data_IF_788271951750
#
_entry.id   IF_788271951750
#
_cell.length_a   1.000
_cell.length_b   1.000
_cell.length_c   1.000
_cell.angle_alpha   90.00
_cell.angle_beta   90.00
_cell.angle_gamma   90.00
#
_symmetry.space_group_name_H-M   'P 1'
#
loop_
_entity.id
_entity.type
_entity.pdbx_description
1 polymer ?
#
# COMPACT_ATOMS: atom_id res chain seq x y z
N UNK A 1 2.08 -5.84 -10.93
CA UNK A 1 0.80 -4.45 -10.45
C UNK A 1 1.05 -3.42 -11.05
N UNK A 2 0.35 -2.67 -11.90
CA UNK A 2 1.19 -1.69 -12.33
C UNK A 2 0.60 -0.05 -11.85
N UNK A 3 1.14 0.61 -10.68
CA UNK A 3 0.66 1.55 -10.19
C UNK A 3 0.21 2.66 -11.09
N UNK A 4 0.11 2.89 -12.34
CA UNK A 4 -0.31 4.01 -13.19
C UNK A 4 -1.93 3.77 -13.61
N UNK A 5 -2.33 2.76 -13.32
CA UNK A 5 -3.95 2.82 -13.69
C UNK A 5 -5.35 2.46 -12.89
N UNK A 6 -5.18 2.92 -11.95
CA UNK A 6 -6.12 2.51 -10.74
C UNK A 6 -7.11 3.81 -10.93
N UNK A 7 -7.81 3.57 -11.27
CA UNK A 7 -9.42 4.14 -11.23
C UNK A 7 -10.07 5.28 -10.29
N UNK A 8 -9.93 3.88 -9.28
CA UNK A 8 -10.37 3.97 -7.86
C UNK A 8 -9.82 3.81 -7.01
N UNK A 9 -10.00 4.46 -5.60
CA UNK A 9 -9.23 4.07 -4.18
C UNK A 9 -9.67 2.08 -4.28
N UNK A 10 -11.03 2.08 -4.74
CA UNK A 10 -10.61 0.14 -4.21
C UNK A 10 -9.79 -0.40 -5.34
N UNK A 11 -10.03 -0.06 -6.83
CA UNK A 11 -8.62 -0.73 -7.31
C UNK A 11 -7.01 -0.43 -6.83
N UNK A 12 -7.22 0.68 -6.00
CA UNK A 12 -5.47 1.11 -5.72
C UNK A 12 -4.83 0.26 -4.29
N UNK A 13 -6.22 -0.31 -3.87
CA UNK A 13 -6.41 -0.75 -2.11
C UNK A 13 -5.36 -1.99 -2.36
N UNK A 14 -5.85 -2.90 -3.45
CA UNK A 14 -4.99 -4.19 -4.01
C UNK A 14 -3.31 -3.67 -3.86
N UNK A 15 -3.53 -2.86 -4.83
CA UNK A 15 -1.89 -2.37 -5.35
C UNK A 15 -1.28 -1.79 -3.89
N UNK A 16 -2.18 -0.97 -2.97
CA UNK A 16 -1.52 -0.91 -1.21
C UNK A 16 -0.93 -1.60 -0.81
N UNK A 17 -1.67 -2.18 -0.33
CA UNK A 17 -1.55 -3.70 -0.05
C UNK A 17 -0.10 -4.63 -0.14
N UNK A 18 -0.15 -4.54 -1.78
CA UNK A 18 1.07 -5.31 -2.39
C UNK A 18 2.50 -4.83 -1.35
N UNK A 19 2.58 -3.35 -1.86
CA UNK A 19 3.57 -2.83 -1.40
C UNK A 19 3.78 -3.01 0.15
N UNK A 20 3.08 -3.69 0.86
CA UNK A 20 3.11 -3.98 2.63
C UNK A 20 3.06 -5.31 2.90
N UNK A 21 3.67 -6.27 2.19
CA UNK A 21 3.20 -7.05 2.86
C UNK A 21 3.97 -7.71 3.43
N UNK A 22 5.53 -6.75 4.13
CA UNK A 22 6.21 -7.19 5.24
C UNK A 22 4.95 -6.65 6.69
N UNK A 23 5.06 -7.84 7.69
CA UNK A 23 4.55 -7.55 8.88
C UNK A 23 5.45 -6.06 9.61
N UNK A 24 6.39 -5.82 9.78
CA UNK A 24 6.92 -5.31 10.26
C UNK A 24 6.66 -3.31 9.89
N UNK A 25 6.60 -3.62 8.37
CA UNK A 25 6.43 -2.69 7.46
C UNK A 25 4.92 -2.04 8.36
N UNK A 26 4.26 -3.27 8.21
CA UNK A 26 2.68 -2.52 8.57
C UNK A 26 2.47 -2.01 9.71
N UNK A 27 3.09 -2.76 11.10
CA UNK A 27 3.25 -2.65 12.17
C UNK A 27 3.70 -0.43 12.33
N UNK A 28 4.89 -0.77 11.85
CA UNK A 28 5.27 1.06 11.43
C UNK A 28 4.60 1.93 10.86
N UNK A 29 3.51 1.13 9.74
CA UNK A 29 2.48 2.05 9.10
C UNK A 29 1.18 2.52 10.69
N UNK A 30 0.87 1.32 10.85
CA UNK A 30 0.06 1.71 11.79
C UNK A 30 0.53 2.32 13.14
N UNK A 31 1.46 2.46 13.80
CA UNK A 31 2.26 3.64 15.07
C UNK A 31 2.24 4.59 14.38
N UNK A 32 2.85 4.74 13.20
CA UNK A 32 2.82 6.25 12.43
C UNK A 32 1.79 6.90 12.79
N UNK A 33 0.31 6.34 11.53
CA UNK A 33 -0.54 6.30 11.66
C UNK A 33 -1.29 7.11 13.16
N UNK A 34 -1.42 5.96 13.77
CA UNK A 34 -1.53 6.07 14.93
C UNK A 34 -0.96 7.28 16.03
N UNK A 35 0.29 7.56 15.91
CA UNK A 35 0.47 9.08 16.39
C UNK A 35 0.34 10.16 15.45
N UNK A 36 0.54 10.22 14.43
CA UNK A 36 -0.41 11.13 13.71
C UNK A 36 -1.90 11.61 13.98
N UNK A 37 -2.38 10.67 14.04
CA UNK A 37 -4.08 10.85 14.10
C UNK A 37 -3.93 11.29 16.00
N UNK A 38 -3.37 10.96 16.84
CA UNK A 38 -3.30 11.63 18.10
C UNK A 38 -2.54 12.73 18.56
N UNK A 39 -2.13 13.20 17.40
CA UNK A 39 -1.67 14.99 16.94
C UNK A 39 -2.89 16.11 16.88
N UNK A 40 -3.87 15.34 16.04
CA UNK A 40 -5.14 16.13 15.99
C UNK A 40 -5.56 16.82 16.76
N UNK A 41 -5.79 17.00 17.90
CA UNK A 41 -6.48 17.42 19.22
C UNK A 41 -5.42 18.56 19.22
N UNK A 42 -3.72 18.38 19.41
CA UNK A 42 -3.10 19.42 19.53
C UNK A 42 -2.48 20.24 19.06
N UNK A 43 -2.88 19.79 17.72
CA UNK A 43 -2.98 20.50 16.26
C UNK A 43 -3.76 22.12 16.26
N UNK A 44 -5.02 21.60 16.53
CA UNK A 44 -6.21 22.25 16.99
C UNK A 44 -5.84 23.71 17.80
N UNK A 45 -5.38 23.20 18.97
CA UNK A 45 -5.13 24.75 19.68
C UNK A 45 -3.47 25.10 19.82
N UNK A 46 -2.69 24.35 18.99
CA UNK A 46 -1.18 24.65 18.92
C UNK A 46 -0.78 24.17 17.26
N UNK A 47 -0.94 24.96 15.99
CA UNK A 47 -1.06 24.63 14.69
C UNK A 47 0.72 23.75 14.56
N UNK A 48 1.76 24.61 15.00
CA UNK A 48 3.00 23.99 15.36
C UNK A 48 3.27 22.51 14.76
N UNK A 49 2.26 21.54 15.88
CA UNK A 49 2.49 20.37 16.43
C UNK A 49 2.25 19.75 15.14
N UNK A 50 2.10 20.04 13.86
CA UNK A 50 1.76 19.12 13.08
C UNK A 50 3.08 18.93 12.43
N UNK A 51 3.93 19.75 12.48
CA UNK A 51 5.51 18.94 12.32
C UNK A 51 5.93 17.24 12.58
N UNK A 52 5.89 17.44 14.03
CA UNK A 52 5.95 16.24 14.68
C UNK A 52 5.13 14.91 13.85
N UNK A 53 3.98 15.61 13.88
CA UNK A 53 2.26 14.37 13.84
C UNK A 53 3.23 13.88 12.28
N UNK A 54 3.57 14.80 11.36
CA UNK A 54 4.22 14.34 9.84
C UNK A 54 5.45 13.97 9.87
N UNK A 55 6.50 14.15 11.17
CA UNK A 55 7.93 13.78 11.14
C UNK A 55 7.17 12.05 11.66
N UNK A 56 6.81 11.99 12.71
CA UNK A 56 6.68 10.54 13.13
C UNK A 56 5.83 9.87 11.94
N UNK A 57 4.25 10.14 11.98
CA UNK A 57 3.66 9.60 10.76
C UNK A 57 4.37 9.15 9.99
N UNK A 58 4.59 10.07 9.09
CA UNK A 58 5.63 9.56 7.63
C UNK A 58 7.41 8.53 7.49
N UNK A 59 7.59 9.15 8.51
CA UNK A 59 9.17 8.78 8.80
C UNK A 59 9.27 7.63 9.20
N UNK A 60 8.33 7.04 10.10
CA UNK A 60 7.77 5.73 10.26
C UNK A 60 7.60 4.75 9.17
N UNK A 61 6.43 5.04 8.43
CA UNK A 61 6.07 4.54 7.14
C UNK A 61 7.54 4.52 5.84
N UNK A 62 7.67 5.57 6.12
CA UNK A 62 9.22 5.60 4.85
C UNK A 62 10.14 4.15 5.63
N UNK A 63 11.05 4.80 6.70
CA UNK A 63 11.46 2.73 7.33
C UNK A 63 10.74 2.06 6.90
N UNK A 64 9.19 1.96 7.05
CA UNK A 64 8.71 0.49 6.50
C UNK A 64 8.96 -0.05 5.15
N UNK A 65 8.61 1.26 4.41
CA UNK A 65 8.93 0.96 2.93
C UNK A 65 10.79 1.10 2.42
N UNK A 66 11.66 1.85 2.77
CA UNK A 66 13.49 1.68 2.88
C UNK A 66 13.89 0.70 3.25
N UNK A 67 13.41 0.11 4.23
CA UNK A 67 14.52 -1.12 5.37
C UNK A 67 13.32 -2.36 5.17
N UNK A 68 12.47 -2.40 5.14
CA UNK A 68 12.11 -3.98 5.02
C UNK A 68 11.49 -4.19 3.85
N UNK A 69 10.08 -3.20 3.07
CA UNK A 69 9.59 -3.39 1.73
C UNK A 69 10.74 -3.75 0.72
N UNK A 70 12.28 -2.73 0.93
CA UNK A 70 12.94 -2.47 -0.21
C UNK A 70 12.47 -1.85 -1.56
N UNK A 71 11.24 -0.70 -1.22
CA UNK A 71 10.16 -0.51 -2.34
C UNK A 71 9.97 1.15 -1.99
N UNK A 72 9.59 1.54 -3.26
CA UNK A 72 8.86 3.45 -3.10
C UNK A 72 7.64 3.51 -2.44
N UNK A 73 7.70 4.57 -1.71
CA UNK A 73 6.19 4.72 -1.29
C UNK A 73 5.20 5.46 -2.30
N UNK A 74 4.07 4.59 -2.56
CA UNK A 74 3.33 4.87 -3.61
C UNK A 74 3.04 6.58 -3.27
N UNK A 75 2.71 7.00 -2.41
CA UNK A 75 2.45 8.66 -1.93
C UNK A 75 3.74 9.39 -2.69
N UNK A 76 5.08 9.02 -3.11
CA UNK A 76 6.09 9.78 -3.95
C UNK A 76 5.47 10.14 -5.56
N UNK A 77 4.40 8.81 -6.29
CA UNK A 77 4.20 9.55 -7.72
C UNK A 77 2.81 10.44 -7.87
N UNK A 78 1.99 10.66 -7.28
CA UNK A 78 1.24 12.05 -7.67
C UNK A 78 0.69 12.52 -5.96
N UNK A 79 0.09 13.82 -6.16
CA UNK A 79 -0.64 14.22 -5.18
C UNK A 79 -2.26 13.04 -4.55
N UNK A 80 -2.62 12.55 -6.07
CA UNK A 80 -3.83 11.56 -6.01
C UNK A 80 -3.29 10.46 -5.02
N UNK A 81 -2.24 10.11 -5.49
CA UNK A 81 -1.75 8.55 -4.52
C UNK A 81 -0.86 8.94 -2.88
N UNK A 82 -0.73 10.47 -2.80
CA UNK A 82 -0.52 10.60 -1.87
C UNK A 82 -2.03 10.68 -1.05
N UNK A 83 -3.26 11.45 -1.57
CA UNK A 83 -4.17 10.62 -0.71
C UNK A 83 -4.88 9.41 -0.13
N UNK A 84 -4.68 8.95 -1.61
CA UNK A 84 -5.22 7.18 -1.45
C UNK A 84 -4.01 6.59 -0.12
N UNK A 85 -2.57 6.61 -0.15
CA UNK A 85 -1.55 6.25 0.33
C UNK A 85 -2.26 6.40 2.10
N UNK A 86 -2.90 7.60 2.52
CA UNK A 86 -3.26 8.64 3.49
C UNK A 86 -4.66 7.12 4.03
N UNK A 87 -5.34 7.35 3.01
CA UNK A 87 -6.63 6.48 3.11
C UNK A 87 -6.22 5.32 3.18
N UNK A 88 -5.45 4.84 2.33
CA UNK A 88 -4.93 3.47 2.83
C UNK A 88 -4.06 3.22 3.98
N UNK A 89 -3.81 3.76 4.89
CA UNK A 89 -3.34 3.93 6.23
C UNK A 89 -4.32 3.45 7.30
N UNK A 90 -5.37 4.34 6.80
CA UNK A 90 -6.26 4.68 7.70
C UNK A 90 -7.63 3.26 7.83
N UNK A 91 -7.65 2.49 6.38
CA UNK A 91 -8.23 1.07 6.31
C UNK A 91 -7.33 0.13 6.75
N UNK A 92 -6.10 0.02 6.64
CA UNK A 92 -5.04 -0.68 7.12
C UNK A 92 -4.88 -0.69 8.89
N UNK A 93 -4.99 0.47 9.66
CA UNK A 93 -5.32 1.04 10.60
C UNK A 93 -6.37 0.33 11.44
N UNK A 94 -7.72 0.13 10.66
CA UNK A 94 -8.84 -0.18 11.04
C UNK A 94 -9.23 -1.67 11.02
N UNK A 95 -7.89 -2.21 9.80
CA UNK A 95 -8.38 -3.86 9.32
C UNK A 95 -7.15 -4.38 10.18
N UNK A 96 -5.85 -4.18 10.67
CA UNK A 96 -5.29 -4.46 12.09
C UNK A 96 -6.18 -4.88 13.10
N UNK A 97 -6.85 -3.63 13.43
CA UNK A 97 -7.78 -3.57 14.57
C UNK A 97 -8.99 -4.41 14.74
N UNK A 98 -9.28 -4.98 13.40
CA UNK A 98 -10.13 -5.04 13.02
C UNK A 98 -9.76 -7.31 13.20
N UNK A 99 -8.42 -7.45 12.88
CA UNK A 99 -8.25 -8.89 12.99
C UNK A 99 -8.39 -9.54 11.38
N UNK A 100 -8.67 -8.31 10.32
CA UNK A 100 -8.70 -8.76 9.16
C UNK A 100 -7.65 -8.33 8.32
N UNK A 101 -6.50 -7.68 8.78
CA UNK A 101 -5.71 -7.25 8.05
C UNK A 101 -4.73 -8.53 7.10
N UNK A 102 -4.13 -9.12 7.77
CA UNK A 102 -4.37 -10.89 7.30
C UNK A 102 -4.43 -11.08 6.31
N UNK A 103 -5.84 -11.34 6.28
CA UNK A 103 -6.88 -12.16 5.17
C UNK A 103 -6.49 -10.96 3.64
N UNK A 104 -6.33 -10.18 3.96
CA UNK A 104 -6.12 -8.68 3.05
C UNK A 104 -5.22 -9.25 2.00
N UNK A 105 -3.79 -9.46 3.22
CA UNK A 105 -2.91 -9.94 2.41
C UNK A 105 -1.88 -11.22 1.98
N UNK A 106 -3.22 -11.96 2.22
CA UNK A 106 -2.90 -13.39 1.52
C UNK A 106 -3.85 -13.16 0.76
N UNK A 107 -4.85 -12.50 0.70
CA UNK A 107 -5.52 -12.88 -1.08
C UNK A 107 -4.88 -11.52 -2.11
N UNK A 108 -3.87 -10.66 -1.38
CA UNK A 108 -3.13 -9.97 -2.29
C UNK A 108 -1.94 -10.95 -3.02
N UNK A 109 -1.29 -11.58 -1.90
CA UNK A 109 -0.40 -12.48 -2.35
C UNK A 109 -0.73 -13.47 -3.52
N UNK A 110 -1.74 -13.88 -2.92
CA UNK A 110 -2.74 -15.25 -3.99
C UNK A 110 -2.64 -14.35 -5.45
N UNK A 111 -3.39 -13.39 -5.78
CA UNK A 111 -3.30 -12.76 -6.55
C UNK A 111 -1.74 -12.37 -7.59
N UNK A 112 -0.63 -11.96 -6.71
CA UNK A 112 0.26 -11.69 -7.39
C UNK A 112 1.02 -13.23 -7.71
N UNK A 113 0.67 -14.09 -6.82
CA UNK A 113 1.23 -16.06 -7.96
C UNK A 113 0.37 -16.18 -9.16
N UNK A 114 -1.03 -15.82 -9.06
CA UNK A 114 -1.83 -16.45 -10.11
C UNK A 114 -1.24 -15.38 -11.49
N UNK A 115 -0.91 -13.50 -11.10
CA UNK A 115 -0.35 -12.94 -12.26
C UNK A 115 1.16 -13.36 -12.53
N UNK A 116 1.90 -13.99 -11.57
CA UNK A 116 3.18 -14.68 -12.10
C UNK A 116 2.93 -15.89 -12.81
N UNK A 117 2.63 -16.83 -12.58
CA UNK A 117 1.97 -17.71 -12.86
C UNK A 117 1.26 -17.70 -14.54
N UNK A 118 0.45 -16.62 -14.83
CA UNK A 118 -0.09 -16.21 -16.13
C UNK A 118 0.90 -15.48 -16.96
N UNK A 119 2.07 -15.02 -16.26
CA UNK A 119 3.32 -14.10 -17.08
C UNK A 119 4.03 -15.46 -17.48
N UNK A 120 4.16 -16.59 -16.74
CA UNK A 120 5.49 -17.34 -16.70
C UNK A 120 4.95 -18.64 -18.03
N UNK A 121 3.80 -18.30 -18.37
CA UNK A 121 2.91 -19.86 -19.22
C UNK A 121 2.95 -19.25 -20.68
N UNK A 122 4.28 -20.14 -21.84
CA UNK A 122 4.19 -19.27 -23.07
C UNK A 122 2.90 -19.59 -23.89
N UNK A 123 2.46 -18.30 -24.27
CA UNK A 123 1.49 -18.19 -25.33
C UNK A 123 1.85 -19.14 -26.29
N UNK A 124 0.84 -20.07 -26.70
CA UNK A 124 0.84 -21.01 -27.90
C UNK A 124 0.35 -20.68 -28.72
N UNK A 125 1.48 -20.11 -29.71
CA UNK A 125 1.69 -19.41 -31.18
C UNK A 125 0.39 -21.20 -32.03
N UNK A 126 -0.36 -20.49 -31.55
CA UNK A 126 -1.76 -21.49 -32.88
C UNK A 126 -0.75 -20.65 -34.40
N UNK A 127 -0.44 -21.95 -34.92
CA UNK A 127 0.34 -22.06 -36.33
C UNK A 127 -0.78 -21.86 -37.41
N UNK A 128 -1.43 -20.46 -37.74
CA UNK A 128 -2.30 -20.91 -38.67
C UNK A 128 -1.69 -21.61 -39.95
N UNK A 129 -1.68 -22.83 -40.18
CA UNK A 129 -1.03 -23.69 -41.20
C UNK A 129 -2.23 -23.29 -41.98
N UNK A 130 -1.87 -22.07 -42.91
CA UNK A 130 -2.75 -21.94 -44.52
C UNK A 130 -1.88 -22.58 -45.37
N UNK A 131 -2.91 -24.00 -45.66
CA UNK A 131 -3.01 -24.20 -46.69
C UNK A 131 -3.10 -24.22 -48.03
N UNK A 132 -2.21 -23.41 -48.75
CA UNK A 132 -2.29 -23.40 -50.32
C UNK A 132 -3.02 -24.27 -51.22
#
# INVERSE_FOLDING_TARGET
>A
MDPEQPQSFEEFWPYYVSQHLNGTSRALHVVGTTIGLAHLPVIAVFPPAIVPALTWGYGLAWIGHIAFEKNRPASWYSAKFLAWSFRGDLRMLKYTFAGRMGAEVEKVQDMLAEEEMAASTPRSTSAHTVHA
#
